data_IF_072645240581
#
_entry.id   IF_072645240581
#
_cell.length_a   1.000
_cell.length_b   1.000
_cell.length_c   1.000
_cell.angle_alpha   90.00
_cell.angle_beta   90.00
_cell.angle_gamma   90.00
#
_symmetry.space_group_name_H-M   'P 1'
#
loop_
_entity.id
_entity.type
_entity.pdbx_description
1 polymer ?
#
# COMPACT_ATOMS: atom_id res chain seq x y z
N UNK A 1 -2.74 4.61 15.41
CA UNK A 1 -2.76 5.74 14.11
C UNK A 1 -4.00 6.38 13.42
N UNK A 2 -3.87 8.08 13.35
CA UNK A 2 -4.96 8.46 13.08
C UNK A 2 -5.09 9.05 11.20
N UNK A 3 -5.91 9.02 10.66
CA UNK A 3 -5.99 8.99 9.58
C UNK A 3 -6.47 10.88 9.61
N UNK A 4 -6.14 11.85 8.71
CA UNK A 4 -6.26 13.20 8.49
C UNK A 4 -6.42 13.70 6.77
N UNK A 5 -7.40 13.86 6.18
CA UNK A 5 -7.49 14.37 4.94
C UNK A 5 -7.86 15.74 5.00
N UNK A 6 -7.02 16.65 4.06
CA UNK A 6 -6.38 17.76 3.95
C UNK A 6 -6.92 18.41 2.39
N UNK A 7 -7.31 19.76 2.05
CA UNK A 7 -7.36 19.56 0.59
C UNK A 7 -6.04 19.16 -0.44
N UNK A 8 -4.79 19.00 -0.11
CA UNK A 8 -4.20 19.07 -0.41
C UNK A 8 -3.16 17.33 -0.72
N UNK A 9 -3.38 17.03 0.88
CA UNK A 9 -2.61 15.90 0.94
C UNK A 9 -4.00 14.82 2.36
N UNK A 10 -3.35 13.80 1.99
CA UNK A 10 -3.85 12.69 3.11
C UNK A 10 -2.96 12.72 4.53
N UNK A 11 -2.82 12.80 5.34
CA UNK A 11 -2.18 12.69 6.97
C UNK A 11 -1.99 11.21 7.63
N UNK A 12 -1.26 10.16 7.58
CA UNK A 12 -1.43 9.25 8.62
C UNK A 12 -0.37 9.32 10.07
N UNK A 13 -1.33 9.97 11.05
CA UNK A 13 -0.53 10.43 11.76
C UNK A 13 -0.58 9.72 13.22
N UNK A 14 0.41 9.79 14.12
CA UNK A 14 0.33 8.94 15.06
C UNK A 14 1.13 7.53 14.85
N UNK A 15 1.87 7.30 14.09
CA UNK A 15 1.90 5.93 13.45
C UNK A 15 3.12 5.07 14.63
N UNK A 16 2.50 4.11 15.47
CA UNK A 16 3.44 3.59 16.28
C UNK A 16 4.71 2.55 15.66
N UNK A 17 5.62 2.62 15.82
CA UNK A 17 6.50 1.78 15.43
C UNK A 17 6.65 0.49 14.84
N UNK A 18 5.39 -0.17 15.03
CA UNK A 18 4.95 -1.23 14.54
C UNK A 18 4.23 -1.21 13.44
N UNK A 19 3.54 -0.35 13.65
CA UNK A 19 2.51 -0.04 12.51
C UNK A 19 3.42 0.68 10.88
N UNK A 20 4.55 1.46 11.34
CA UNK A 20 5.82 2.28 10.70
C UNK A 20 6.26 1.11 9.48
N UNK A 21 6.38 0.13 10.67
CA UNK A 21 7.67 -1.24 10.20
C UNK A 21 6.19 -2.15 9.26
N UNK A 22 5.06 -2.03 9.73
CA UNK A 22 4.52 -2.58 8.68
C UNK A 22 4.11 -1.73 7.02
N UNK A 23 4.19 -0.64 7.21
CA UNK A 23 4.06 -0.04 6.18
C UNK A 23 5.21 0.50 5.07
N UNK A 24 6.38 0.31 5.56
CA UNK A 24 7.88 0.17 4.57
C UNK A 24 8.36 -1.51 4.46
N UNK A 25 7.42 -2.11 4.60
CA UNK A 25 7.29 -3.44 4.04
C UNK A 25 6.11 -3.90 2.50
N UNK A 26 5.34 -2.57 2.72
CA UNK A 26 4.16 -2.62 1.82
C UNK A 26 4.72 -2.64 0.46
N UNK A 27 5.63 -2.06 -0.12
CA UNK A 27 6.02 -2.49 -1.63
C UNK A 27 6.91 -3.35 -1.79
N UNK A 28 7.88 -4.29 -1.10
CA UNK A 28 8.36 -5.58 -1.13
C UNK A 28 7.30 -6.34 -0.90
N UNK A 29 6.01 -6.34 -0.24
CA UNK A 29 5.23 -7.43 -0.33
C UNK A 29 4.20 -7.48 -1.82
N UNK A 30 3.68 -6.50 -2.05
CA UNK A 30 3.22 -5.79 -2.90
C UNK A 30 3.92 -6.17 -4.22
N UNK A 31 4.96 -6.32 -4.41
CA UNK A 31 6.41 -6.67 -5.81
C UNK A 31 6.43 -8.37 -5.16
N UNK A 32 5.52 -8.82 -4.39
CA UNK A 32 5.95 -10.11 -4.27
C UNK A 32 7.39 -10.96 -4.08
N UNK A 33 8.33 -10.10 -3.30
CA UNK A 33 9.42 -10.49 -3.13
C UNK A 33 9.99 -11.23 -1.99
N UNK A 34 10.31 -12.28 -2.24
CA UNK A 34 10.70 -13.16 -1.32
C UNK A 34 9.11 -14.75 -1.82
N UNK A 35 8.53 -14.48 -2.89
CA UNK A 35 7.38 -15.35 -2.60
C UNK A 35 7.64 -16.18 -3.52
N UNK A 36 7.33 -17.18 -3.97
CA UNK A 36 7.03 -18.21 -5.39
C UNK A 36 6.40 -17.30 -6.76
N UNK A 37 6.97 -17.77 -7.99
CA UNK A 37 6.21 -17.20 -9.25
C UNK A 37 4.71 -17.68 -8.81
N UNK A 38 4.29 -18.69 -8.87
CA UNK A 38 2.37 -19.08 -8.41
C UNK A 38 2.09 -18.09 -7.50
N UNK A 39 2.81 -17.38 -6.81
CA UNK A 39 2.07 -16.80 -5.80
C UNK A 39 2.09 -14.95 -6.40
N UNK A 40 3.66 -14.85 -6.99
CA UNK A 40 3.64 -13.32 -7.75
C UNK A 40 2.73 -13.13 -8.65
N UNK A 41 2.23 -14.35 -9.95
CA UNK A 41 1.48 -14.13 -10.83
C UNK A 41 -0.44 -14.15 -10.08
N UNK A 42 -0.42 -14.05 -8.69
CA UNK A 42 -1.52 -14.02 -8.23
C UNK A 42 -1.88 -12.45 -7.83
N UNK A 43 -0.82 -11.72 -7.54
CA UNK A 43 -0.67 -10.45 -7.48
C UNK A 43 -1.49 -9.81 -8.52
N UNK A 44 -0.88 -9.77 -9.64
CA UNK A 44 -1.87 -9.10 -11.10
C UNK A 44 -3.28 -10.04 -10.90
N UNK A 45 -4.38 -9.06 -11.87
CA UNK A 45 -5.85 -10.04 -11.89
C UNK A 45 -5.15 -10.68 -13.33
N UNK A 46 -5.87 -12.14 -13.46
CA UNK A 46 -6.11 -12.96 -14.45
C UNK A 46 -6.72 -12.57 -15.23
N UNK A 47 -6.97 -12.95 -16.79
CA UNK A 47 -7.57 -13.09 -18.03
C UNK A 47 -9.36 -13.55 -17.31
N UNK A 48 -10.01 -13.12 -17.74
CA UNK A 48 -11.62 -13.67 -17.46
C UNK A 48 -11.28 -14.93 -18.25
N UNK A 49 -11.79 -16.17 -17.83
CA UNK A 49 -12.32 -17.30 -17.90
C UNK A 49 -13.14 -17.45 -18.53
N UNK A 50 -13.34 -18.53 -19.54
CA UNK A 50 -14.35 -18.89 -20.84
C UNK A 50 -15.40 -19.42 -20.19
N UNK A 51 -16.38 -18.74 -20.65
CA UNK A 51 -17.90 -18.98 -20.35
C UNK A 51 -18.55 -20.51 -21.15
N UNK A 52 -19.23 -21.49 -20.83
CA UNK A 52 -19.57 -22.73 -21.51
C UNK A 52 -20.14 -22.14 -22.98
N UNK A 53 -19.76 -22.50 -23.81
CA UNK A 53 -20.15 -21.92 -25.11
C UNK A 53 -19.53 -20.86 -26.05
N UNK A 54 -18.84 -20.02 -25.35
CA UNK A 54 -17.58 -19.31 -26.00
C UNK A 54 -16.77 -19.89 -26.91
N UNK A 55 -16.17 -19.72 -28.00
CA UNK A 55 -15.38 -20.19 -29.40
C UNK A 55 -14.10 -19.46 -28.39
N UNK A 56 -13.75 -21.79 -29.03
CA UNK A 56 -12.30 -21.54 -28.15
C UNK A 56 -10.92 -20.96 -28.94
N UNK A 57 -11.10 -20.31 -29.96
CA UNK A 57 -10.30 -19.26 -31.02
C UNK A 57 -10.15 -18.38 -30.60
N UNK A 58 -11.30 -17.69 -30.15
CA UNK A 58 -11.78 -16.07 -29.98
C UNK A 58 -11.16 -15.96 -28.15
N UNK A 59 -11.22 -17.20 -27.37
CA UNK A 59 -10.95 -16.98 -26.35
C UNK A 59 -8.88 -17.16 -25.86
N UNK A 60 -8.82 -18.31 -27.31
CA UNK A 60 -7.32 -18.12 -27.27
C UNK A 60 -6.71 -16.73 -27.40
N UNK A 61 -7.42 -15.81 -28.79
CA UNK A 61 -6.97 -14.27 -29.40
C UNK A 61 -6.66 -13.32 -28.23
N UNK A 62 -8.02 -13.36 -27.11
CA UNK A 62 -8.25 -12.63 -25.76
C UNK A 62 -6.81 -13.31 -25.20
N UNK A 63 -6.61 -14.35 -24.64
CA UNK A 63 -5.49 -14.34 -24.05
C UNK A 63 -4.22 -14.37 -24.78
N UNK A 64 -3.70 -14.22 -25.74
CA UNK A 64 -2.26 -13.44 -26.71
C UNK A 64 -2.80 -12.10 -26.86
N UNK A 65 -3.93 -11.72 -26.77
CA UNK A 65 -3.35 -9.97 -26.47
C UNK A 65 -3.73 -9.54 -24.78
N UNK A 66 -3.95 -10.71 -24.11
CA UNK A 66 -3.46 -10.08 -22.52
C UNK A 66 -2.61 -10.31 -22.20
N UNK A 67 -1.60 -11.72 -22.63
CA UNK A 67 -0.33 -11.43 -22.18
C UNK A 67 0.70 -10.89 -23.07
N UNK A 68 0.28 -10.24 -24.41
CA UNK A 68 1.08 -9.10 -25.17
C UNK A 68 1.30 -7.93 -24.68
N UNK A 69 -0.20 -7.27 -24.54
CA UNK A 69 -0.89 -5.95 -24.27
C UNK A 69 -1.10 -5.96 -22.92
N UNK A 70 -2.26 -6.32 -21.71
CA UNK A 70 -2.73 -6.08 -20.56
C UNK A 70 -2.02 -6.22 -19.48
N UNK A 71 -1.70 -7.58 -19.55
CA UNK A 71 -0.29 -8.09 -18.41
C UNK A 71 0.93 -6.99 -18.42
N UNK A 72 1.90 -6.66 -19.34
CA UNK A 72 2.35 -5.72 -19.32
C UNK A 72 2.45 -4.35 -18.77
N UNK A 73 1.32 -4.16 -19.56
CA UNK A 73 1.06 -2.43 -18.98
C UNK A 73 0.28 -2.32 -17.65
N UNK A 74 -0.57 -3.41 -16.89
CA UNK A 74 -0.79 -3.67 -15.38
C UNK A 74 1.01 -3.83 -14.80
N UNK A 75 1.81 -4.69 -14.95
CA UNK A 75 3.03 -4.77 -14.42
C UNK A 75 3.57 -3.39 -13.94
N UNK A 76 3.57 -2.35 -15.25
CA UNK A 76 4.00 -1.34 -15.21
C UNK A 76 3.40 -0.12 -14.35
N UNK A 77 2.26 -0.29 -14.71
CA UNK A 77 1.23 0.63 -13.70
C UNK A 77 1.71 0.23 -11.96
N UNK A 78 1.79 -0.78 -11.55
CA UNK A 78 1.76 -1.43 -10.40
C UNK A 78 3.47 -1.15 -9.67
N UNK A 79 3.94 -1.01 -10.75
CA UNK A 79 5.30 -0.92 -10.45
C UNK A 79 5.69 0.31 -10.09
N UNK A 80 5.22 0.90 -10.89
CA UNK A 80 5.03 2.97 -10.59
C UNK A 80 4.38 3.35 -9.30
N UNK A 81 3.38 2.69 -9.16
CA UNK A 81 2.50 2.87 -8.23
C UNK A 81 3.57 2.45 -7.01
N UNK A 82 4.15 1.27 -6.81
CA UNK A 82 5.01 0.98 -5.64
C UNK A 82 6.33 2.07 -5.35
N UNK A 83 6.45 2.69 -6.86
CA UNK A 83 8.22 3.81 -6.30
C UNK A 83 7.75 4.83 -5.51
N UNK A 84 5.88 5.39 -6.25
CA UNK A 84 5.47 6.67 -5.60
C UNK A 84 5.34 6.37 -4.26
N UNK A 85 4.79 5.03 -3.65
CA UNK A 85 4.42 5.01 -2.39
C UNK A 85 5.95 4.59 -1.76
N UNK A 86 7.02 4.19 -2.09
CA UNK A 86 8.39 4.12 -1.38
C UNK A 86 8.78 5.60 -1.57
N UNK A 87 8.50 6.33 -2.39
CA UNK A 87 8.94 8.19 -2.14
C UNK A 87 8.06 8.79 -1.24
N UNK A 88 7.15 8.48 -1.28
CA UNK A 88 5.90 9.03 0.40
C UNK A 88 6.45 8.46 1.59
N UNK A 89 7.02 6.99 1.79
CA UNK A 89 7.49 6.59 2.73
C UNK A 89 8.73 7.84 3.15
N UNK A 90 9.58 7.87 2.22
CA UNK A 90 10.78 8.87 2.49
C UNK A 90 10.29 9.73 2.81
N UNK A 91 9.31 10.82 2.64
CA UNK A 91 8.60 11.82 3.30
C UNK A 91 8.01 11.99 4.78
N UNK A 92 8.16 10.93 5.99
CA UNK A 92 8.26 10.98 6.71
C UNK A 92 8.50 11.85 7.75
N UNK A 93 7.87 11.88 8.70
CA UNK A 93 7.82 12.93 9.81
C UNK A 93 7.89 12.39 11.41
N UNK A 94 8.95 13.04 12.31
CA UNK A 94 8.67 12.80 13.71
C UNK A 94 7.56 13.22 14.01
N UNK A 95 6.36 12.39 14.48
CA UNK A 95 5.22 12.69 14.68
C UNK A 95 5.12 13.17 16.38
N UNK A 96 3.89 13.63 16.69
CA UNK A 96 3.57 13.80 18.41
C UNK A 96 3.06 12.43 18.71
N UNK A 97 2.68 12.26 19.88
CA UNK A 97 2.19 11.03 20.95
C UNK A 97 0.45 11.72 20.86
N UNK A 98 -0.20 10.21 21.14
CA UNK A 98 -1.34 10.36 20.80
C UNK A 98 -2.12 11.50 22.45
N UNK A 99 -3.02 12.36 22.45
CA UNK A 99 -3.54 13.02 23.29
C UNK A 99 -3.66 11.41 24.58
N UNK A 100 -3.44 11.68 26.03
CA UNK A 100 -3.76 10.70 26.48
C UNK A 100 -4.73 11.57 27.59
N UNK A 101 -5.66 10.85 27.94
CA UNK A 101 -6.17 11.70 29.02
C UNK A 101 -5.49 10.98 30.47
N UNK A 102 -4.86 11.53 31.48
CA UNK A 102 -4.26 12.05 32.60
C UNK A 102 -5.25 11.70 33.85
N UNK A 103 -6.39 11.39 33.50
CA UNK A 103 -7.65 11.12 34.74
C UNK A 103 -7.70 9.47 34.43
N UNK A 104 -7.16 8.85 32.86
CA UNK A 104 -7.51 7.62 33.00
C UNK A 104 -6.29 6.95 32.46
N UNK A 105 -5.36 7.38 32.35
CA UNK A 105 -3.74 6.81 32.34
C UNK A 105 -2.74 6.84 33.30
N UNK A 106 -2.33 5.77 33.90
CA UNK A 106 -1.20 5.57 35.04
C UNK A 106 -0.20 6.43 34.32
N UNK A 107 0.23 7.37 35.65
CA UNK A 107 1.81 8.45 34.91
C UNK A 107 2.84 7.62 34.44
N UNK A 108 3.03 6.36 34.76
CA UNK A 108 4.07 5.71 34.06
C UNK A 108 4.23 4.78 32.94
N UNK A 109 2.65 4.66 32.08
CA UNK A 109 2.08 4.41 30.98
C UNK A 109 2.08 5.74 29.88
N UNK A 110 1.89 6.55 30.71
CA UNK A 110 1.77 7.92 29.98
C UNK A 110 3.24 8.55 29.58
N UNK A 111 4.06 8.11 30.19
CA UNK A 111 5.93 8.44 30.23
C UNK A 111 6.39 7.72 29.15
N UNK A 112 5.63 6.70 29.18
CA UNK A 112 6.85 5.47 28.13
C UNK A 112 5.57 5.72 26.65
N UNK A 113 4.28 6.37 26.82
CA UNK A 113 3.90 6.29 25.62
C UNK A 113 4.25 7.89 24.78
N UNK A 114 5.04 8.65 25.82
CA UNK A 114 5.20 9.86 25.09
C UNK A 114 7.08 10.06 24.54
N UNK A 115 7.23 8.61 25.16
CA UNK A 115 9.07 8.25 24.80
C UNK A 115 9.07 7.46 23.36
N UNK A 116 7.75 7.04 22.62
CA UNK A 116 7.68 6.14 21.85
C UNK A 116 7.69 7.35 20.40
N UNK A 117 8.60 6.51 19.61
CA UNK A 117 8.89 7.66 18.46
C UNK A 117 7.76 7.26 17.14
N UNK A 118 6.95 8.24 17.83
CA UNK A 118 5.49 8.17 16.34
C UNK A 118 6.05 8.41 15.52
N UNK A 119 5.81 8.51 14.63
CA UNK A 119 5.81 8.93 13.06
C UNK A 119 4.23 9.58 12.66
N UNK A 120 5.01 10.72 11.60
CA UNK A 120 3.46 11.06 10.67
C UNK A 120 4.01 11.10 9.08
N UNK A 121 3.22 10.74 8.27
CA UNK A 121 3.44 10.60 6.76
C UNK A 121 2.29 11.02 5.98
N UNK A 122 2.59 12.39 5.91
CA UNK A 122 2.20 12.99 4.66
C UNK A 122 1.86 12.07 3.22
N UNK A 123 0.82 12.12 2.77
CA UNK A 123 0.52 11.54 1.41
C UNK A 123 -0.60 12.67 0.58
N UNK A 124 0.50 13.06 -0.56
CA UNK A 124 -0.39 13.96 -1.65
C UNK A 124 -1.38 13.00 -1.69
N UNK A 125 -2.51 14.27 -2.31
CA UNK A 125 -3.90 13.85 -2.74
C UNK A 125 -3.95 12.50 -4.51
N UNK A 126 -2.56 13.54 -4.80
CA UNK A 126 -2.42 12.74 -6.06
C UNK A 126 -1.34 11.75 -6.21
N UNK A 127 -1.30 11.06 -5.22
CA UNK A 127 -0.83 10.06 -4.91
C UNK A 127 -1.15 8.49 -4.10
N UNK A 128 -2.70 9.58 -4.27
CA UNK A 128 -3.54 8.52 -3.32
C UNK A 128 -3.89 7.20 -4.03
N UNK A 129 -4.35 7.49 -5.63
CA UNK A 129 -4.57 6.28 -6.15
C UNK A 129 -3.29 5.16 -6.14
N UNK A 130 -2.45 5.66 -6.45
CA UNK A 130 -1.03 4.75 -5.90
C UNK A 130 -0.59 3.59 -4.79
N UNK A 131 -1.31 3.88 -3.20
CA UNK A 131 -1.23 3.51 -2.35
C UNK A 131 -2.37 2.44 -2.13
N UNK A 132 -3.16 2.92 -3.15
CA UNK A 132 -4.73 1.07 -3.64
C UNK A 132 -4.07 0.62 -4.55
N UNK A 133 -3.24 1.37 -5.10
CA UNK A 133 -2.52 0.24 -6.38
C UNK A 133 -1.69 -0.72 -5.71
N UNK A 134 -1.16 -0.62 -4.67
CA UNK A 134 0.44 -0.90 -4.28
C UNK A 134 -0.15 -2.16 -3.27
#
# INVERSE_FOLDING_TARGET
MRFTLTDSQWILDQLHPAEWHFLCELPDISSGKGFSQDVRERLLPGPILPRPGEDADEHKSMLDDWEEFVKPDLELTFQSARKCVELDLQAVEIGDPPEIDPDLTEPDIAEQIAEINWRRLPVPNDHAEEWYST
#
